data_IF_249658152143
#
_entry.id   IF_249658152143
#
_cell.length_a   1.000
_cell.length_b   1.000
_cell.length_c   1.000
_cell.angle_alpha   90.00
_cell.angle_beta   90.00
_cell.angle_gamma   90.00
#
_symmetry.space_group_name_H-M   'P 1'
#
loop_
_entity.id
_entity.type
_entity.pdbx_description
1 polymer ?
#
# COMPACT_ATOMS: atom_id res chain seq x y z
N UNK A 1 7.04 -27.03 15.25
CA UNK A 1 6.95 -25.77 15.69
C UNK A 1 7.13 -24.37 14.93
N UNK A 2 8.58 -24.30 14.75
CA UNK A 2 9.30 -23.45 14.48
C UNK A 2 8.97 -22.85 12.61
N UNK A 3 8.05 -23.72 11.60
CA UNK A 3 7.45 -23.69 10.49
C UNK A 3 6.48 -22.75 10.92
N UNK A 4 6.07 -23.12 11.50
CA UNK A 4 4.43 -22.59 11.80
C UNK A 4 4.49 -21.09 12.20
N UNK A 5 5.39 -20.63 13.48
CA UNK A 5 5.90 -19.64 13.64
C UNK A 5 6.47 -18.80 12.33
N UNK A 6 7.10 -19.34 11.45
CA UNK A 6 8.26 -18.29 10.46
C UNK A 6 6.75 -18.10 9.29
N UNK A 7 6.00 -18.77 9.14
CA UNK A 7 4.80 -18.85 8.12
C UNK A 7 3.77 -17.37 8.10
N UNK A 8 3.14 -17.91 10.15
CA UNK A 8 2.21 -16.49 10.26
C UNK A 8 3.79 -15.19 10.46
N UNK A 9 4.95 -15.63 10.52
CA UNK A 9 5.38 -14.13 10.76
C UNK A 9 5.62 -13.35 9.51
N UNK A 10 6.02 -14.16 8.48
CA UNK A 10 6.11 -13.62 7.06
C UNK A 10 4.72 -13.15 6.65
N UNK A 11 3.53 -13.99 7.04
CA UNK A 11 2.30 -13.71 6.71
C UNK A 11 1.78 -12.33 7.08
N UNK A 12 2.16 -11.53 8.19
CA UNK A 12 2.53 -10.59 9.01
C UNK A 12 2.72 -9.50 8.12
N UNK A 13 4.45 -10.01 8.36
CA UNK A 13 5.15 -9.06 7.74
C UNK A 13 4.87 -8.21 6.05
N UNK A 14 4.17 -9.11 5.67
CA UNK A 14 3.77 -8.58 4.33
C UNK A 14 2.49 -7.72 4.18
N UNK A 15 1.23 -7.79 5.12
CA UNK A 15 0.24 -7.46 5.18
C UNK A 15 0.88 -6.17 6.00
N UNK A 16 1.50 -6.18 6.93
CA UNK A 16 1.75 -4.80 7.75
C UNK A 16 2.61 -3.84 6.31
N UNK A 17 3.31 -4.30 5.67
CA UNK A 17 4.07 -3.41 4.42
C UNK A 17 2.90 -2.76 3.53
N UNK A 18 1.71 -3.69 3.15
CA UNK A 18 0.73 -3.14 2.33
C UNK A 18 0.06 -2.13 3.11
N UNK A 19 -0.14 -2.48 4.36
CA UNK A 19 -0.81 -1.18 4.93
C UNK A 19 0.03 0.11 5.36
N UNK A 20 1.09 0.09 5.37
CA UNK A 20 2.18 0.66 5.72
C UNK A 20 2.11 1.68 4.49
N UNK A 21 2.42 1.12 3.32
CA UNK A 21 2.07 1.77 1.39
C UNK A 21 1.00 2.30 1.61
N UNK A 22 0.25 2.12 2.32
CA UNK A 22 -1.40 2.73 1.87
C UNK A 22 -1.44 4.01 2.64
N UNK A 23 -1.26 3.87 3.77
CA UNK A 23 -1.14 4.64 5.07
C UNK A 23 -0.16 6.67 4.42
N UNK A 24 0.42 6.80 4.02
CA UNK A 24 1.15 7.94 3.01
C UNK A 24 0.44 8.45 1.80
N UNK A 25 -0.56 7.32 1.59
CA UNK A 25 -1.22 7.84 -0.27
C UNK A 25 -1.73 9.83 0.02
N UNK A 26 -2.42 10.00 1.00
CA UNK A 26 -2.40 11.39 0.75
C UNK A 26 -1.61 12.44 0.75
N UNK A 27 -0.22 12.51 1.45
CA UNK A 27 0.79 13.19 1.01
C UNK A 27 1.41 13.07 -0.54
N UNK A 28 1.54 11.35 -0.77
CA UNK A 28 1.97 11.46 -1.89
C UNK A 28 0.91 11.83 -3.25
N UNK A 29 -0.16 11.72 -3.40
CA UNK A 29 -0.95 12.37 -4.01
C UNK A 29 -0.95 13.93 -4.16
N UNK A 30 -0.67 14.26 -3.15
CA UNK A 30 -0.19 15.51 -3.00
C UNK A 30 0.59 16.17 -3.47
N UNK A 31 2.16 15.34 -3.55
CA UNK A 31 3.53 15.78 -4.00
C UNK A 31 3.69 16.30 -5.56
N UNK A 32 2.67 15.68 -6.39
CA UNK A 32 2.22 15.20 -7.85
C UNK A 32 1.94 17.02 -7.95
N UNK A 33 1.86 17.89 -7.14
CA UNK A 33 1.53 19.39 -7.58
C UNK A 33 0.21 20.23 -8.08
N UNK A 34 -0.06 20.97 -8.83
CA UNK A 34 -1.28 21.30 -9.75
C UNK A 34 -2.13 20.18 -10.82
N UNK A 35 -2.38 18.82 -10.44
CA UNK A 35 -2.60 18.00 -11.24
C UNK A 35 -4.25 17.94 -11.20
N UNK A 36 -4.41 17.41 -12.54
CA UNK A 36 -6.62 17.81 -12.53
C UNK A 36 -7.08 16.83 -11.61
N UNK A 37 -8.19 17.09 -11.12
CA UNK A 37 -9.33 16.07 -10.46
C UNK A 37 -9.02 14.75 -10.76
N UNK A 38 -9.14 14.50 -12.04
CA UNK A 38 -9.26 13.01 -12.36
C UNK A 38 -8.09 12.20 -12.61
N UNK A 39 -6.94 12.92 -12.54
CA UNK A 39 -5.46 12.13 -12.20
C UNK A 39 -5.08 12.17 -10.88
N UNK A 40 -5.91 12.86 -10.60
CA UNK A 40 -5.77 12.71 -8.45
C UNK A 40 -6.37 11.51 -8.47
N UNK A 41 -7.34 11.28 -8.49
CA UNK A 41 -8.13 9.83 -8.80
C UNK A 41 -7.64 9.10 -9.45
N UNK A 42 -7.08 8.87 -10.35
CA UNK A 42 -6.32 7.94 -11.01
C UNK A 42 -5.14 7.07 -10.40
N UNK A 43 -4.70 8.04 -9.77
CA UNK A 43 -2.99 8.01 -9.26
C UNK A 43 -3.96 7.46 -7.55
N UNK A 44 -4.61 7.98 -7.14
CA UNK A 44 -5.53 7.05 -5.38
C UNK A 44 -5.84 6.05 -5.83
N UNK A 45 -6.74 5.18 -7.02
CA UNK A 45 -6.97 3.86 -7.03
C UNK A 45 -5.51 3.01 -7.31
N UNK A 46 -4.82 3.49 -8.11
CA UNK A 46 -3.63 3.04 -8.29
C UNK A 46 -2.85 2.76 -7.24
N UNK A 47 -2.47 3.70 -6.12
CA UNK A 47 -2.09 3.52 -4.56
C UNK A 47 -2.49 2.42 -3.63
N UNK A 48 -3.92 2.36 -3.83
CA UNK A 48 -4.81 1.33 -2.99
C UNK A 48 -4.70 0.18 -4.10
N UNK A 49 -4.33 -0.05 -5.23
CA UNK A 49 -4.34 -1.35 -5.88
C UNK A 49 -2.82 -1.97 -6.38
N UNK A 50 -2.17 -1.10 -5.83
CA UNK A 50 -0.79 -1.36 -5.42
C UNK A 50 -0.13 -1.87 -3.85
N UNK A 51 -0.82 -0.75 -2.73
CA UNK A 51 -0.94 -1.06 -1.80
C UNK A 51 -1.42 -2.76 -1.24
N UNK A 52 -2.51 -2.76 -1.86
CA UNK A 52 -3.44 -4.23 -1.33
C UNK A 52 -2.57 -5.11 -1.96
N UNK A 53 -1.67 -5.42 -3.28
CA UNK A 53 -1.02 -6.21 -3.71
C UNK A 53 -0.02 -6.58 -3.12
N UNK A 54 0.81 -5.10 -2.35
CA UNK A 54 1.85 -5.68 -1.32
C UNK A 54 1.41 -7.17 -0.26
N UNK A 55 0.20 -6.66 0.10
CA UNK A 55 -0.24 -8.03 1.03
C UNK A 55 -0.30 -8.91 0.94
N UNK A 56 -0.04 -9.77 -0.21
CA UNK A 56 -0.33 -10.77 -0.83
C UNK A 56 0.99 -11.20 -2.04
#
# INVERSE_FOLDING_TARGET
MIRGVMIYAGSIIIILWGIAHILPMKSVVRSFGPISRESKRIITMEWIVEGLTLCF
#
